data_IF_502370455097
#
_entry.id   IF_502370455097
#
_cell.length_a   1.000
_cell.length_b   1.000
_cell.length_c   1.000
_cell.angle_alpha   90.00
_cell.angle_beta   90.00
_cell.angle_gamma   90.00
#
_symmetry.space_group_name_H-M   'P 1'
#
loop_
_entity.id
_entity.type
_entity.pdbx_description
1 polymer ?
#
# COMPACT_ATOMS: atom_id res chain seq x y z
N UNK A 1 -17.04 -36.35 9.64
CA UNK A 1 -15.78 -36.66 10.01
C UNK A 1 -15.81 -37.73 8.40
N UNK A 2 -15.83 -38.69 9.02
CA UNK A 2 -16.42 -40.07 7.70
C UNK A 2 -17.71 -39.91 6.75
N UNK A 3 -18.99 -38.93 7.56
CA UNK A 3 -20.08 -38.82 7.16
C UNK A 3 -20.63 -37.33 7.29
N UNK A 4 -21.18 -36.68 6.37
CA UNK A 4 -21.96 -35.61 6.53
C UNK A 4 -22.69 -35.48 7.61
N UNK A 5 -22.88 -34.47 8.17
CA UNK A 5 -24.11 -34.08 9.07
C UNK A 5 -25.09 -34.17 8.74
N UNK A 6 -25.73 -34.11 7.44
CA UNK A 6 -26.91 -34.56 6.42
C UNK A 6 -27.02 -35.73 6.43
N UNK A 7 -26.35 -36.69 6.33
CA UNK A 7 -26.50 -38.36 6.45
C UNK A 7 -26.77 -38.86 7.57
N UNK A 8 -27.03 -38.33 8.80
CA UNK A 8 -26.70 -38.91 9.89
C UNK A 8 -28.36 -38.96 10.53
N UNK A 9 -28.82 -40.17 10.67
CA UNK A 9 -30.10 -40.22 11.08
C UNK A 9 -30.46 -40.63 12.58
N UNK A 10 -30.46 -39.94 13.68
CA UNK A 10 -30.47 -39.98 14.82
C UNK A 10 -31.77 -40.62 15.17
N UNK A 11 -32.94 -41.13 14.72
CA UNK A 11 -33.64 -42.12 15.00
C UNK A 11 -32.93 -43.36 14.61
N UNK A 12 -32.48 -43.98 13.94
CA UNK A 12 -31.53 -44.98 13.83
C UNK A 12 -29.84 -45.03 13.28
N UNK A 13 -29.78 -45.24 14.48
CA UNK A 13 -28.03 -45.11 14.32
C UNK A 13 -27.11 -46.49 13.73
N UNK A 14 -28.03 -47.71 13.60
CA UNK A 14 -27.36 -48.48 12.89
C UNK A 14 -27.48 -48.66 11.28
N UNK A 15 -28.39 -47.57 10.72
CA UNK A 15 -28.65 -47.35 9.77
C UNK A 15 -27.65 -46.50 9.27
N UNK A 16 -27.60 -45.48 9.93
CA UNK A 16 -25.94 -44.42 10.20
C UNK A 16 -24.76 -45.13 9.63
N UNK A 17 -24.42 -46.49 10.58
CA UNK A 17 -23.00 -46.91 10.68
C UNK A 17 -22.83 -47.51 9.60
N UNK A 18 -24.25 -47.73 9.04
CA UNK A 18 -24.44 -48.70 7.43
C UNK A 18 -23.69 -47.98 6.17
N UNK A 19 -24.84 -46.92 6.14
CA UNK A 19 -23.74 -45.71 5.30
C UNK A 19 -22.29 -45.51 5.76
N UNK A 20 -22.08 -45.11 6.55
CA UNK A 20 -20.68 -44.99 7.08
C UNK A 20 -19.49 -45.85 6.42
N UNK A 21 -20.00 -47.08 6.94
CA UNK A 21 -18.89 -48.18 6.26
C UNK A 21 -19.29 -48.20 4.82
N UNK A 22 -20.12 -48.22 4.35
CA UNK A 22 -20.56 -48.88 2.82
C UNK A 22 -20.31 -47.66 2.15
N UNK A 23 -19.84 -46.19 2.67
CA UNK A 23 -19.07 -45.49 1.67
C UNK A 23 -17.43 -45.62 1.80
N UNK A 24 -17.18 -46.05 2.92
CA UNK A 24 -15.17 -46.28 3.19
C UNK A 24 -15.15 -47.58 2.86
N UNK A 25 -15.79 -48.53 2.60
CA UNK A 25 -15.26 -50.23 2.33
C UNK A 25 -16.40 -50.55 1.27
N UNK A 26 -15.74 -51.23 0.03
CA UNK A 26 -16.25 -52.07 -0.86
C UNK A 26 -16.67 -52.96 -0.92
N UNK A 27 -16.04 -54.10 0.52
CA UNK A 27 -15.88 -55.48 0.55
C UNK A 27 -16.50 -56.29 2.01
N UNK A 28 -17.85 -56.65 1.61
CA UNK A 28 -18.42 -56.94 2.95
C UNK A 28 -17.69 -58.08 3.33
N UNK A 29 -16.58 -58.74 3.28
CA UNK A 29 -15.66 -59.82 3.68
C UNK A 29 -15.47 -59.43 5.09
N UNK A 30 -14.98 -57.86 4.66
CA UNK A 30 -14.04 -57.20 5.94
C UNK A 30 -14.76 -56.75 7.29
N UNK A 31 -15.97 -56.66 7.33
CA UNK A 31 -16.87 -56.66 8.34
C UNK A 31 -18.07 -57.39 8.04
N UNK A 32 -18.18 -57.70 9.74
CA UNK A 32 -20.38 -57.94 9.82
C UNK A 32 -21.12 -57.21 10.64
N UNK A 33 -22.51 -57.49 10.81
CA UNK A 33 -22.89 -56.74 11.48
C UNK A 33 -23.74 -57.59 12.32
N UNK A 34 -23.48 -57.76 13.57
CA UNK A 34 -23.61 -58.53 14.61
C UNK A 34 -25.19 -57.81 15.40
N UNK A 35 -25.93 -58.34 16.37
CA UNK A 35 -26.83 -58.04 17.35
C UNK A 35 -26.51 -56.84 17.56
N UNK A 36 -25.57 -56.55 17.75
CA UNK A 36 -25.32 -55.20 19.30
C UNK A 36 -24.25 -54.37 18.68
N UNK A 37 -22.82 -55.09 17.82
CA UNK A 37 -21.95 -54.51 17.44
C UNK A 37 -20.94 -54.79 15.87
N UNK A 38 -20.45 -53.94 15.54
CA UNK A 38 -20.05 -54.27 14.13
C UNK A 38 -18.22 -55.28 14.55
N UNK A 39 -18.38 -56.55 13.89
CA UNK A 39 -17.17 -56.78 13.96
C UNK A 39 -15.93 -56.36 12.78
N UNK A 40 -15.04 -56.31 12.74
CA UNK A 40 -14.23 -56.04 11.67
C UNK A 40 -12.58 -56.75 11.62
N UNK A 41 -12.52 -57.30 10.45
CA UNK A 41 -11.12 -57.49 10.48
C UNK A 41 -10.21 -56.77 10.80
N UNK A 42 -8.74 -57.30 11.33
CA UNK A 42 -7.70 -56.89 11.67
C UNK A 42 -7.30 -55.96 10.66
N UNK A 43 -6.53 -54.69 11.29
CA UNK A 43 -6.59 -53.20 10.33
C UNK A 43 -7.08 -52.57 9.69
N UNK A 44 -8.32 -52.63 10.13
CA UNK A 44 -9.70 -51.83 9.25
C UNK A 44 -9.68 -50.79 10.43
N UNK A 45 -10.07 -50.95 11.49
CA UNK A 45 -9.77 -49.94 12.16
C UNK A 45 -9.01 -48.51 12.18
N UNK A 46 -7.68 -49.58 12.10
CA UNK A 46 -6.65 -48.90 12.10
C UNK A 46 -6.95 -47.83 10.93
N UNK A 47 -6.92 -48.49 9.57
CA UNK A 47 -7.18 -47.58 8.58
C UNK A 47 -8.63 -46.55 8.73
N UNK A 48 -9.69 -46.92 9.01
CA UNK A 48 -10.75 -45.71 9.86
C UNK A 48 -10.07 -45.01 10.52
N UNK A 49 -9.65 -45.05 11.87
CA UNK A 49 -8.54 -43.78 12.21
C UNK A 49 -7.60 -43.26 11.50
N UNK A 50 -7.02 -43.66 10.69
CA UNK A 50 -5.99 -42.79 10.00
C UNK A 50 -6.98 -41.89 8.84
N UNK A 51 -7.77 -42.17 8.05
CA UNK A 51 -8.92 -41.18 7.47
C UNK A 51 -9.48 -40.16 8.34
N UNK A 52 -9.67 -40.56 9.70
CA UNK A 52 -10.32 -39.51 10.67
C UNK A 52 -9.38 -38.74 10.64
N UNK A 53 -7.94 -39.09 10.99
CA UNK A 53 -6.87 -37.86 11.24
C UNK A 53 -6.70 -37.47 10.19
N UNK A 54 -6.55 -37.96 8.65
CA UNK A 54 -6.17 -36.99 7.73
C UNK A 54 -7.41 -36.06 7.61
N UNK A 55 -8.57 -36.21 7.84
CA UNK A 55 -9.50 -35.33 7.38
C UNK A 55 -10.00 -34.33 8.56
N UNK A 56 -9.30 -34.60 9.44
CA UNK A 56 -8.92 -33.42 10.88
C UNK A 56 -8.15 -32.63 10.41
N UNK A 57 -7.05 -33.54 9.62
CA UNK A 57 -5.86 -32.51 9.44
C UNK A 57 -5.92 -31.32 8.33
N UNK A 58 -6.92 -31.72 7.35
CA UNK A 58 -7.30 -31.37 6.51
C UNK A 58 -8.08 -30.19 6.98
N UNK A 59 -9.05 -30.48 7.45
CA UNK A 59 -9.68 -29.03 8.08
C UNK A 59 -8.84 -28.15 8.93
N UNK A 60 -8.20 -28.63 9.74
CA UNK A 60 -7.35 -27.38 10.19
C UNK A 60 -6.08 -27.11 8.95
N UNK A 61 -5.89 -27.49 7.98
CA UNK A 61 -5.17 -26.69 7.16
C UNK A 61 -6.02 -25.82 6.16
N UNK A 62 -7.13 -26.51 5.79
CA UNK A 62 -8.12 -25.52 5.66
C UNK A 62 -8.44 -23.85 6.45
N UNK A 63 -8.97 -24.25 7.89
CA UNK A 63 -8.60 -22.85 8.32
C UNK A 63 -7.56 -22.30 8.60
N UNK A 64 -6.16 -22.80 8.59
CA UNK A 64 -5.19 -21.77 8.87
C UNK A 64 -4.98 -21.36 7.43
N UNK A 65 -4.96 -21.76 5.91
CA UNK A 65 -4.67 -20.91 5.08
C UNK A 65 -5.66 -20.12 4.93
N UNK A 66 -6.98 -20.08 5.39
CA UNK A 66 -7.93 -18.57 4.96
C UNK A 66 -6.93 -17.79 6.13
N UNK A 67 -7.23 -18.05 7.45
CA UNK A 67 -6.75 -16.86 8.31
C UNK A 67 -5.05 -16.55 7.99
N UNK A 68 -4.34 -17.42 7.26
CA UNK A 68 -3.22 -16.46 6.86
C UNK A 68 -3.43 -15.54 6.02
N UNK A 69 -4.24 -15.79 4.74
CA UNK A 69 -4.47 -15.10 3.69
C UNK A 69 -5.33 -13.85 4.15
N UNK A 70 -6.36 -13.97 5.24
CA UNK A 70 -6.52 -12.87 5.95
C UNK A 70 -5.84 -12.13 6.53
N UNK A 71 -4.75 -12.37 7.13
CA UNK A 71 -3.74 -11.78 8.15
C UNK A 71 -3.00 -11.14 7.10
N UNK A 72 -2.56 -11.45 6.13
CA UNK A 72 -1.77 -10.85 5.11
C UNK A 72 -2.59 -10.22 3.96
N UNK A 73 -3.33 -10.15 3.86
CA UNK A 73 -4.27 -8.93 3.02
C UNK A 73 -4.41 -7.72 4.22
N UNK A 74 -5.11 -8.03 5.16
CA UNK A 74 -5.52 -7.45 6.04
C UNK A 74 -4.04 -6.28 6.23
N UNK A 75 -2.55 -6.84 6.36
CA UNK A 75 -1.67 -6.22 6.59
C UNK A 75 -1.15 -5.29 5.13
N UNK A 76 -1.42 -5.99 3.85
CA UNK A 76 -1.47 -5.16 3.01
C UNK A 76 -2.17 -3.89 2.77
N UNK A 77 -3.58 -3.96 3.29
CA UNK A 77 -4.23 -2.99 2.78
C UNK A 77 -4.03 -2.07 3.67
N UNK A 78 -3.45 -2.48 4.88
CA UNK A 78 -2.95 -1.18 5.98
C UNK A 78 -1.95 -0.47 5.17
N UNK A 79 -1.00 -1.18 4.93
CA UNK A 79 0.36 -0.56 4.26
C UNK A 79 0.17 0.38 2.76
N UNK A 80 -0.63 -0.42 2.01
CA UNK A 80 -1.09 0.27 0.87
C UNK A 80 -2.28 1.98 1.15
N UNK A 81 -2.95 2.14 1.77
CA UNK A 81 -3.46 2.78 2.79
C UNK A 81 -2.29 4.16 3.38
N UNK A 82 -1.40 3.85 3.72
CA UNK A 82 -0.84 4.45 4.34
C UNK A 82 0.56 5.36 3.02
N UNK A 83 0.64 3.93 2.11
CA UNK A 83 1.62 4.30 1.18
C UNK A 83 1.05 5.38 0.29
N UNK A 84 -0.25 5.29 0.14
CA UNK A 84 -1.26 6.13 -0.78
C UNK A 84 -1.53 7.85 -0.42
N UNK A 85 -1.07 7.52 1.19
CA UNK A 85 -1.71 8.98 1.90
C UNK A 85 0.02 9.69 1.64
N UNK A 86 0.69 9.08 2.26
CA UNK A 86 2.22 9.21 1.72
C UNK A 86 2.60 10.03 0.48
N UNK A 87 2.10 9.64 -0.29
CA UNK A 87 2.41 9.56 -2.02
C UNK A 87 1.60 11.32 -2.36
N UNK A 88 -0.25 10.92 -1.48
CA UNK A 88 -0.88 12.62 -1.54
C UNK A 88 -0.10 13.40 -1.46
N UNK A 89 0.48 13.52 0.06
CA UNK A 89 0.99 14.52 0.96
C UNK A 89 2.55 14.64 0.26
N UNK A 90 3.56 14.30 -0.01
CA UNK A 90 4.44 14.34 -0.69
C UNK A 90 4.40 15.10 -2.27
N UNK A 91 3.51 14.87 -3.04
CA UNK A 91 2.85 15.42 -4.46
C UNK A 91 3.05 16.69 -4.15
N UNK A 92 2.02 16.91 -2.91
CA UNK A 92 1.33 18.36 -2.70
C UNK A 92 2.59 18.87 -2.52
N UNK A 93 3.28 18.48 -1.26
CA UNK A 93 5.09 19.31 -1.05
C UNK A 93 5.49 19.99 -2.33
N UNK A 94 5.90 19.01 -2.74
CA UNK A 94 6.59 19.24 -4.24
C UNK A 94 6.08 20.13 -4.69
N UNK A 95 4.89 20.56 -5.49
CA UNK A 95 4.17 21.17 -6.20
C UNK A 95 4.77 22.38 -5.34
N UNK A 96 4.02 22.20 -4.04
CA UNK A 96 4.38 24.14 -3.28
C UNK A 96 5.35 24.67 -3.34
N UNK A 97 6.12 23.69 -3.04
CA UNK A 97 7.75 23.83 -2.92
C UNK A 97 8.54 24.79 -4.34
N UNK A 98 7.99 23.75 -5.18
CA UNK A 98 8.40 24.07 -6.28
C UNK A 98 7.55 25.83 -7.14
N UNK A 99 6.52 25.86 -6.25
CA UNK A 99 6.10 27.48 -6.87
C UNK A 99 6.62 28.27 -5.74
N UNK A 100 6.74 28.01 -4.52
CA UNK A 100 7.57 28.76 -3.90
C UNK A 100 8.43 29.32 -4.23
N UNK A 101 9.76 27.96 -4.73
CA UNK A 101 10.79 28.58 -5.63
C UNK A 101 10.73 29.70 -6.53
N UNK A 102 10.30 29.33 -7.53
CA UNK A 102 9.85 30.34 -8.64
C UNK A 102 9.24 31.72 -8.05
N UNK A 103 8.20 31.48 -7.22
CA UNK A 103 7.96 32.91 -6.46
C UNK A 103 9.04 33.79 -5.56
N UNK A 104 10.07 32.97 -5.10
CA UNK A 104 11.37 33.82 -4.69
C UNK A 104 12.03 34.37 -5.94
N UNK A 105 12.58 33.39 -7.31
CA UNK A 105 13.28 33.94 -8.02
C UNK A 105 12.60 34.96 -9.10
N UNK A 106 11.28 34.84 -8.97
CA UNK A 106 11.42 36.12 -9.50
C UNK A 106 10.59 37.48 -8.83
N UNK A 107 10.69 37.60 -7.35
CA UNK A 107 10.84 38.23 -6.67
C UNK A 107 12.37 39.30 -6.43
N UNK A 108 13.60 38.10 -6.45
CA UNK A 108 14.86 38.38 -6.94
C UNK A 108 15.29 39.18 -8.17
N UNK A 109 14.31 38.27 -9.25
CA UNK A 109 15.06 39.43 -10.43
C UNK A 109 14.46 40.82 -10.56
N UNK A 110 12.91 40.83 -9.66
CA UNK A 110 12.51 42.48 -9.63
C UNK A 110 13.52 43.20 -9.28
N UNK A 111 13.90 43.12 -7.66
CA UNK A 111 14.29 43.12 -6.91
C UNK A 111 15.41 43.76 -7.30
N UNK A 112 16.52 43.41 -8.10
CA UNK A 112 18.29 43.04 -8.91
C UNK A 112 17.72 43.82 -10.14
N UNK A 113 16.55 44.15 -10.85
CA UNK A 113 16.30 44.89 -12.04
C UNK A 113 16.16 46.43 -11.30
N UNK A 114 15.55 46.64 -10.57
CA UNK A 114 15.68 47.75 -9.77
C UNK A 114 16.78 48.65 -9.25
N UNK A 115 18.04 47.24 -8.45
CA UNK A 115 19.00 48.03 -8.26
C UNK A 115 19.98 48.40 -9.26
N UNK A 116 19.87 47.32 -10.13
CA UNK A 116 20.84 47.51 -11.29
C UNK A 116 20.73 48.92 -12.37
N UNK A 117 19.28 49.24 -12.31
CA UNK A 117 18.64 50.10 -12.85
C UNK A 117 18.99 51.75 -12.27
N UNK A 118 19.01 50.95 -10.65
CA UNK A 118 19.22 52.35 -9.62
C UNK A 118 20.77 52.69 -9.91
N UNK A 119 21.64 51.57 -9.88
CA UNK A 119 22.72 52.27 -10.20
C UNK A 119 23.75 52.91 -11.17
N UNK A 120 22.45 52.72 -12.42
CA UNK A 120 23.15 53.23 -13.89
C UNK A 120 22.63 54.92 -13.58
N UNK A 121 21.56 55.04 -12.60
CA UNK A 121 21.01 56.21 -12.80
C UNK A 121 21.85 57.01 -12.33
N UNK A 122 22.58 56.22 -10.79
CA UNK A 122 23.59 57.39 -10.02
C UNK A 122 25.14 57.37 -10.66
N UNK A 123 25.18 56.29 -11.69
CA UNK A 123 26.46 56.82 -12.21
C UNK A 123 26.52 58.05 -13.44
N UNK A 124 25.06 58.14 -14.14
CA UNK A 124 24.98 58.90 -15.25
C UNK A 124 24.57 60.27 -14.50
N UNK A 125 24.00 60.35 -13.53
CA UNK A 125 23.85 61.35 -12.62
C UNK A 125 25.17 61.92 -12.52
N UNK A 126 25.78 61.69 -11.84
CA UNK A 126 27.40 61.78 -11.34
C UNK A 126 27.78 62.32 -12.54
N UNK A 127 28.19 61.60 -14.01
CA UNK A 127 28.86 62.29 -14.71
C UNK A 127 28.06 63.33 -15.73
N UNK A 128 27.00 63.04 -15.55
CA UNK A 128 26.20 64.91 -16.16
C UNK A 128 26.24 65.76 -15.32
N UNK A 129 26.59 65.78 -14.28
CA UNK A 129 26.70 66.89 -13.37
C UNK A 129 28.20 67.29 -13.43
N UNK A 130 28.96 66.41 -13.64
CA UNK A 130 30.60 66.94 -14.06
C UNK A 130 30.67 67.67 -15.06
N UNK A 131 29.98 67.16 -16.18
CA UNK A 131 30.10 67.63 -17.67
C UNK A 131 29.21 68.95 -17.75
N UNK A 132 28.32 69.02 -17.13
CA UNK A 132 27.51 70.40 -17.39
C UNK A 132 28.10 71.32 -16.36
N UNK A 133 28.95 71.28 -15.16
CA UNK A 133 29.97 72.28 -14.78
C UNK A 133 31.14 72.38 -15.45
N UNK A 134 31.15 71.58 -16.19
CA UNK A 134 33.00 71.91 -16.91
C UNK A 134 32.35 72.77 -18.31
N UNK A 135 31.12 72.26 -19.35
CA UNK A 135 30.34 73.26 -19.89
C UNK A 135 29.75 74.41 -19.46
N UNK A 136 29.86 75.08 -18.50
CA UNK A 136 28.98 75.90 -17.71
C UNK A 136 30.64 77.03 -17.31
N UNK A 137 31.60 76.46 -17.12
CA UNK A 137 33.07 77.01 -16.64
C UNK A 137 33.76 77.66 -18.11
N UNK A 138 33.34 76.58 -18.95
CA UNK A 138 33.84 76.74 -20.52
C UNK A 138 33.22 77.78 -21.19
N UNK A 139 31.57 78.01 -20.93
CA UNK A 139 31.04 79.12 -21.83
C UNK A 139 31.10 80.31 -21.13
N UNK A 140 31.43 80.01 -19.56
CA UNK A 140 31.51 81.24 -18.71
C UNK A 140 33.00 82.38 -19.34
N UNK A 141 34.04 81.05 -19.28
CA UNK A 141 35.19 81.56 -20.19
C UNK A 141 35.31 82.57 -21.36
N UNK A 142 34.37 82.02 -22.38
CA UNK A 142 34.08 82.23 -23.41
C UNK A 142 33.25 83.61 -23.86
N UNK A 143 32.38 83.75 -22.74
CA UNK A 143 31.64 85.21 -22.66
C UNK A 143 32.90 86.32 -21.65
N UNK A 144 33.34 86.04 -20.93
CA UNK A 144 34.67 86.95 -20.82
C UNK A 144 35.93 87.48 -21.72
N UNK A 145 36.33 86.45 -22.71
CA UNK A 145 36.76 86.53 -23.79
C UNK A 145 36.72 87.90 -25.27
N UNK A 146 35.04 87.95 -25.11
CA UNK A 146 34.26 89.10 -26.04
C UNK A 146 34.27 89.97 -24.76
#
# INVERSE_FOLDING_TARGET
VLCRSADIRRADMRLTCQKIIDNIINDDDKFKFGRTKIFFRAGLVAYMEKLRSDRLKACGVMIQKHFRGYLHRNRYLRIRTATLLLQRFTRGYVARRRVHNIRRTAAALVLQCHVRGWLQRVWYNRLRYVITRIQACARGCWARER
#
